data_IF_456394070092
#
_entry.id   IF_456394070092
#
_cell.length_a   1.000
_cell.length_b   1.000
_cell.length_c   1.000
_cell.angle_alpha   90.00
_cell.angle_beta   90.00
_cell.angle_gamma   90.00
#
_symmetry.space_group_name_H-M   'P 1'
#
loop_
_entity.id
_entity.type
_entity.pdbx_description
1 polymer ?
#
# COMPACT_ATOMS: atom_id res chain seq x y z
N UNK A 1 24.91 41.24 22.09
CA UNK A 1 25.27 39.84 22.22
C UNK A 1 24.24 39.03 21.76
N UNK A 2 24.71 38.12 20.64
CA UNK A 2 23.56 37.08 19.71
C UNK A 2 24.29 35.90 20.76
N UNK A 3 23.00 35.13 21.01
CA UNK A 3 23.25 33.75 21.75
C UNK A 3 23.82 32.71 20.94
N UNK A 4 24.91 32.27 20.42
CA UNK A 4 25.24 30.78 19.50
C UNK A 4 24.35 29.95 20.18
N UNK A 5 23.02 29.28 19.74
CA UNK A 5 22.75 27.95 19.83
C UNK A 5 23.73 26.87 19.13
N UNK A 6 24.66 26.42 19.81
CA UNK A 6 24.75 24.97 19.80
C UNK A 6 23.87 24.20 19.78
N UNK A 7 23.37 23.70 18.72
CA UNK A 7 22.30 23.03 18.45
C UNK A 7 23.20 21.51 18.50
N UNK A 8 23.68 20.74 19.61
CA UNK A 8 24.26 19.96 19.23
C UNK A 8 23.39 18.61 18.42
N UNK A 9 24.67 17.69 17.66
CA UNK A 9 24.67 16.73 16.75
C UNK A 9 23.42 15.88 16.66
N UNK A 10 23.55 15.69 18.39
CA UNK A 10 22.11 15.13 18.92
C UNK A 10 20.50 15.09 18.58
N UNK A 11 20.47 16.41 18.83
CA UNK A 11 19.17 17.54 18.33
C UNK A 11 18.56 17.73 16.91
N UNK A 12 19.86 17.51 16.04
CA UNK A 12 19.73 17.83 14.27
C UNK A 12 19.77 16.28 13.89
N UNK A 13 20.60 15.27 14.81
CA UNK A 13 19.59 13.60 14.49
C UNK A 13 18.33 13.30 14.91
N UNK A 14 17.98 13.92 15.77
CA UNK A 14 16.29 13.76 16.24
C UNK A 14 15.31 13.88 15.60
N UNK A 15 15.95 15.07 14.86
CA UNK A 15 14.95 15.95 13.96
C UNK A 15 14.64 15.38 12.72
N UNK A 16 15.93 15.17 12.12
CA UNK A 16 15.93 14.28 10.94
C UNK A 16 15.10 12.57 11.10
N UNK A 17 15.35 12.03 11.98
CA UNK A 17 14.65 10.82 12.62
C UNK A 17 13.43 10.97 12.63
N UNK A 18 12.91 12.38 13.39
CA UNK A 18 11.11 12.99 13.23
C UNK A 18 10.53 12.89 11.77
N UNK A 19 11.49 13.48 11.03
CA UNK A 19 10.85 13.92 9.99
C UNK A 19 10.80 12.71 8.69
N UNK A 20 11.82 11.67 9.07
CA UNK A 20 11.85 10.54 8.25
C UNK A 20 10.62 9.34 8.78
N UNK A 21 10.07 9.26 9.85
CA UNK A 21 9.09 8.69 10.23
C UNK A 21 7.69 9.62 9.76
N UNK A 22 7.37 10.85 10.01
CA UNK A 22 6.67 11.65 9.72
C UNK A 22 6.31 11.39 7.79
N UNK A 23 6.85 11.19 7.53
CA UNK A 23 7.11 10.86 5.56
C UNK A 23 6.70 9.67 5.42
N UNK A 24 7.27 8.62 6.43
CA UNK A 24 7.01 7.19 6.31
C UNK A 24 5.27 7.11 7.16
N UNK A 25 4.70 7.72 7.89
CA UNK A 25 3.41 7.66 8.73
C UNK A 25 2.77 8.63 7.49
N UNK A 26 2.99 9.47 6.65
CA UNK A 26 2.23 10.41 5.64
C UNK A 26 2.06 9.15 4.92
N UNK A 27 3.09 8.49 4.37
CA UNK A 27 3.28 7.82 2.58
C UNK A 27 2.28 6.47 3.28
N UNK A 28 2.17 5.81 4.48
CA UNK A 28 1.39 4.72 5.03
C UNK A 28 0.21 5.27 4.99
N UNK A 29 0.01 6.04 5.24
CA UNK A 29 -1.48 6.94 5.27
C UNK A 29 -2.33 7.06 4.45
N UNK A 30 -1.66 7.78 3.21
CA UNK A 30 -1.55 7.70 1.87
C UNK A 30 -2.48 6.28 1.00
N UNK A 31 -1.34 5.78 1.31
CA UNK A 31 -1.47 4.72 0.29
C UNK A 31 -3.27 3.67 1.35
N UNK A 32 -3.14 3.77 2.15
CA UNK A 32 -4.50 2.71 3.11
C UNK A 32 -5.45 3.44 2.68
N UNK A 33 -6.00 4.88 2.67
CA UNK A 33 -7.00 5.71 2.12
C UNK A 33 -7.16 5.17 0.58
N UNK A 34 -6.07 5.41 -0.08
CA UNK A 34 -6.44 4.52 -1.57
C UNK A 34 -6.69 3.02 -1.37
N UNK A 35 -5.97 2.40 -0.57
CA UNK A 35 -6.98 0.87 -1.11
C UNK A 35 -7.94 0.81 -0.30
N UNK A 36 -8.15 2.12 0.28
CA UNK A 36 -9.84 2.06 1.05
C UNK A 36 -10.81 2.06 -0.16
N UNK A 37 -10.29 3.04 -0.90
CA UNK A 37 -11.38 3.81 -2.38
C UNK A 37 -11.20 3.53 -3.24
N UNK A 38 -10.10 2.03 -3.74
CA UNK A 38 -9.95 1.28 -4.71
C UNK A 38 -10.77 0.07 -4.71
N UNK A 39 -10.84 -0.43 -3.11
CA UNK A 39 -11.74 -1.33 -2.59
C UNK A 39 -13.10 -1.78 -1.94
N UNK A 40 -13.91 -0.83 -2.50
CA UNK A 40 -15.13 -0.33 -1.80
C UNK A 40 -15.81 -1.55 -1.62
N UNK A 41 -16.59 -1.57 -0.12
CA UNK A 41 -17.24 -2.79 -0.28
C UNK A 41 -18.98 -2.17 -1.01
N UNK A 42 -19.52 -2.74 -1.30
CA UNK A 42 -20.69 -2.57 -2.42
C UNK A 42 -21.83 -2.96 -1.28
N UNK A 43 -22.44 -1.67 -1.05
CA UNK A 43 -23.71 -1.82 -0.97
C UNK A 43 -25.00 -3.07 -1.39
N UNK A 44 -24.98 -2.52 -2.79
CA UNK A 44 -25.36 -3.71 -3.86
C UNK A 44 -25.66 -4.94 -3.98
N UNK A 45 -23.95 -5.42 -3.98
CA UNK A 45 -23.40 -6.69 -3.62
C UNK A 45 -23.83 -7.31 -2.24
N UNK A 46 -23.93 -6.39 -1.14
CA UNK A 46 -24.39 -6.85 0.20
C UNK A 46 -25.94 -6.97 -0.12
N UNK A 47 -26.49 -6.02 -0.29
CA UNK A 47 -28.07 -6.40 -0.84
C UNK A 47 -28.53 -7.75 -0.95
N UNK A 48 -27.94 -7.57 -2.29
CA UNK A 48 -27.92 -9.05 -3.14
C UNK A 48 -27.62 -10.36 -2.27
N UNK A 49 -26.84 -10.27 -1.47
CA UNK A 49 -26.43 -11.54 -0.74
C UNK A 49 -27.38 -11.42 0.31
N UNK A 50 -28.27 -10.58 1.11
CA UNK A 50 -28.75 -11.02 2.03
C UNK A 50 -30.65 -10.87 1.69
N UNK A 51 -30.52 -10.68 0.10
CA UNK A 51 -32.06 -11.01 -0.63
C UNK A 51 -32.31 -12.41 -0.65
N UNK A 52 -33.36 -12.44 0.13
CA UNK A 52 -33.90 -14.30 0.02
C UNK A 52 -34.30 -14.28 -1.74
N UNK A 53 -34.89 -13.45 -2.66
CA UNK A 53 -35.38 -13.78 -4.10
C UNK A 53 -33.45 -13.65 -4.91
N UNK A 54 -32.44 -13.26 -4.55
CA UNK A 54 -31.38 -13.42 -4.92
C UNK A 54 -29.96 -14.73 -4.90
N UNK A 55 -31.63 -15.69 -3.44
CA UNK A 55 -30.23 -16.78 -3.43
C UNK A 55 -29.98 -17.79 -5.03
N UNK A 56 -30.62 -17.79 -5.59
CA UNK A 56 -30.01 -18.46 -7.02
C UNK A 56 -29.17 -18.33 -7.22
N UNK A 57 -28.80 -16.73 -7.27
CA UNK A 57 -27.64 -16.07 -7.39
C UNK A 57 -26.24 -16.32 -7.17
N UNK A 58 -26.56 -16.52 -5.60
CA UNK A 58 -25.49 -16.61 -4.57
C UNK A 58 -25.17 -18.00 -4.25
N UNK A 59 -26.25 -19.24 -4.93
CA UNK A 59 -25.87 -20.52 -4.69
C UNK A 59 -24.90 -21.03 -6.25
N UNK A 60 -25.06 -20.15 -7.03
CA UNK A 60 -24.13 -20.29 -8.52
C UNK A 60 -22.71 -20.63 -7.92
N UNK A 61 -22.24 -20.84 -8.54
CA UNK A 61 -20.33 -21.28 -8.86
C UNK A 61 -19.74 -19.81 -8.85
N UNK A 62 -18.83 -19.40 -8.34
CA UNK A 62 -18.22 -18.03 -9.22
C UNK A 62 -17.45 -18.18 -10.12
N UNK A 63 -17.42 -17.14 -11.20
CA UNK A 63 -16.72 -17.04 -12.12
C UNK A 63 -17.11 -17.94 -13.58
N UNK A 64 -19.30 -18.13 -13.46
CA UNK A 64 -19.55 -18.86 -14.21
C UNK A 64 -20.92 -18.16 -15.29
N UNK A 65 -19.83 -17.30 -16.04
CA UNK A 65 -20.53 -16.63 -16.72
C UNK A 65 -21.67 -17.19 -18.33
N UNK A 66 -20.98 -18.08 -18.42
CA UNK A 66 -21.48 -18.38 -20.04
C UNK A 66 -22.81 -19.45 -20.24
N UNK A 67 -23.43 -19.79 -18.98
CA UNK A 67 -24.55 -20.92 -18.79
C UNK A 67 -25.64 -19.93 -17.86
N UNK A 68 -25.44 -18.79 -17.52
CA UNK A 68 -26.03 -17.62 -16.68
C UNK A 68 -27.10 -16.63 -17.33
N UNK A 69 -28.33 -17.50 -16.97
CA UNK A 69 -29.22 -15.89 -17.12
C UNK A 69 -29.51 -14.50 -16.42
N UNK A 70 -29.78 -13.38 -17.04
CA UNK A 70 -29.67 -12.33 -15.96
C UNK A 70 -30.39 -12.82 -15.11
N UNK A 71 -30.19 -11.95 -14.05
CA UNK A 71 -31.64 -11.89 -12.75
C UNK A 71 -32.70 -11.04 -13.18
N UNK A 72 -33.85 -11.45 -13.07
CA UNK A 72 -34.80 -10.70 -13.57
C UNK A 72 -34.85 -9.63 -12.71
N UNK A 73 -34.48 -9.49 -11.15
CA UNK A 73 -34.65 -8.29 -10.57
C UNK A 73 -33.21 -7.39 -10.19
N UNK A 74 -33.51 -6.51 -10.53
CA UNK A 74 -32.09 -5.37 -10.52
C UNK A 74 -31.78 -5.67 -8.69
N UNK A 75 -32.05 -5.69 -7.98
CA UNK A 75 -31.25 -5.91 -6.61
C UNK A 75 -30.51 -7.11 -6.75
N UNK A 76 -30.49 -8.02 -7.53
CA UNK A 76 -29.67 -9.46 -7.99
C UNK A 76 -28.16 -9.13 -8.53
N UNK A 77 -28.65 -8.03 -9.78
CA UNK A 77 -27.70 -7.68 -10.83
C UNK A 77 -26.61 -7.25 -10.61
N UNK A 78 -26.00 -6.52 -9.14
CA UNK A 78 -24.83 -6.40 -8.45
C UNK A 78 -24.22 -7.84 -7.77
N UNK A 79 -25.26 -8.07 -7.20
CA UNK A 79 -24.75 -9.47 -6.81
C UNK A 79 -24.20 -10.70 -8.20
N UNK A 80 -24.49 -10.89 -9.20
CA UNK A 80 -24.71 -11.44 -10.16
C UNK A 80 -23.27 -11.00 -11.28
N UNK A 81 -22.73 -9.72 -11.43
CA UNK A 81 -21.96 -9.22 -12.30
C UNK A 81 -20.56 -9.04 -10.71
N UNK A 82 -20.59 -9.20 -9.64
CA UNK A 82 -19.26 -9.86 -9.02
C UNK A 82 -19.33 -11.16 -9.04
N UNK A 83 -20.10 -11.79 -8.85
CA UNK A 83 -20.07 -13.55 -8.78
C UNK A 83 -19.79 -13.99 -10.35
N UNK A 84 -20.09 -12.94 -11.24
CA UNK A 84 -19.53 -13.55 -12.66
C UNK A 84 -17.85 -13.11 -12.72
N UNK A 85 -17.63 -11.60 -12.45
CA UNK A 85 -16.52 -11.17 -12.29
C UNK A 85 -15.16 -11.83 -11.95
N UNK A 86 -15.54 -12.52 -11.01
CA UNK A 86 -14.47 -13.12 -9.56
C UNK A 86 -14.50 -14.14 -9.79
N UNK A 87 -13.66 -15.76 -10.20
CA UNK A 87 -13.74 -16.86 -9.99
C UNK A 87 -13.85 -17.45 -8.39
N UNK A 88 -13.43 -16.75 -7.51
CA UNK A 88 -13.27 -17.13 -6.22
C UNK A 88 -14.10 -15.75 -5.48
N UNK A 89 -15.36 -15.72 -6.00
CA UNK A 89 -16.82 -14.46 -5.90
C UNK A 89 -17.23 -15.29 -4.08
N UNK A 90 -17.30 -14.52 -3.06
CA UNK A 90 -17.74 -15.15 -1.59
C UNK A 90 -19.40 -15.25 -2.21
N UNK A 91 -20.03 -16.23 -1.23
CA UNK A 91 -21.69 -16.32 -1.64
C UNK A 91 -22.15 -15.20 -0.21
N UNK A 92 -21.21 -14.88 0.73
CA UNK A 92 -21.77 -14.68 2.16
C UNK A 92 -21.19 -13.26 2.13
N UNK A 93 -22.04 -12.51 2.59
CA UNK A 93 -21.50 -11.21 3.43
C UNK A 93 -20.35 -10.90 4.41
N UNK A 94 -20.21 -12.16 5.75
CA UNK A 94 -18.58 -11.62 6.15
C UNK A 94 -17.60 -12.23 5.47
N UNK A 95 -17.71 -13.58 4.34
CA UNK A 95 -16.82 -13.77 3.66
C UNK A 95 -16.33 -12.39 2.40
N UNK A 96 -17.22 -12.27 1.91
CA UNK A 96 -17.57 -10.33 1.07
C UNK A 96 -16.62 -9.90 1.64
N UNK A 97 -16.68 -9.51 3.00
CA UNK A 97 -16.20 -8.51 3.87
C UNK A 97 -14.39 -8.74 4.13
N UNK A 98 -14.37 -10.00 4.17
CA UNK A 98 -13.19 -10.53 4.65
C UNK A 98 -12.31 -10.78 3.78
N UNK A 99 -12.70 -10.73 2.16
CA UNK A 99 -12.25 -10.59 0.98
C UNK A 99 -11.70 -9.43 0.40
N UNK A 100 -12.68 -8.22 0.43
CA UNK A 100 -12.56 -7.37 0.52
C UNK A 100 -11.23 -6.41 1.56
N UNK A 101 -11.00 -6.42 2.45
CA UNK A 101 -10.18 -6.83 3.55
C UNK A 101 -8.54 -6.81 3.25
N UNK A 102 -8.73 -8.15 2.65
CA UNK A 102 -7.67 -8.95 2.15
C UNK A 102 -7.17 -8.54 0.33
N UNK A 103 -7.73 -7.89 0.11
CA UNK A 103 -7.09 -6.82 -1.03
C UNK A 103 -6.87 -5.51 -0.70
N UNK A 104 -7.54 -4.94 -0.06
CA UNK A 104 -7.04 -3.70 0.78
C UNK A 104 -5.73 -4.31 1.11
N UNK A 105 -5.49 -5.05 1.91
CA UNK A 105 -4.04 -5.40 2.79
C UNK A 105 -2.79 -6.51 1.51
N UNK A 106 -3.50 -6.40 1.04
CA UNK A 106 -2.49 -7.19 -0.32
C UNK A 106 -1.68 -5.70 -1.37
N UNK A 107 -2.91 -4.98 -1.57
CA UNK A 107 -2.59 -3.45 -2.38
C UNK A 107 -1.69 -3.09 -1.55
N UNK A 108 -1.92 -2.03 -0.56
CA UNK A 108 -1.59 -1.56 0.80
C UNK A 108 0.21 -2.41 1.05
N UNK A 109 0.00 -2.95 0.92
CA UNK A 109 1.62 -3.99 0.92
C UNK A 109 2.17 -3.65 -0.16
N UNK A 110 1.93 -4.13 -1.68
CA UNK A 110 2.35 -3.56 -2.48
C UNK A 110 2.90 -2.59 -3.03
N UNK A 111 1.75 -1.37 -2.92
CA UNK A 111 2.47 -0.16 -3.03
C UNK A 111 3.50 0.68 -1.84
N UNK A 112 3.19 0.29 -0.92
CA UNK A 112 3.92 0.21 0.38
C UNK A 112 5.01 -0.13 0.38
N UNK A 113 5.48 -0.92 -0.09
CA UNK A 113 6.20 -1.73 -0.66
C UNK A 113 7.26 -1.33 -2.03
N UNK A 114 6.37 -0.81 -2.84
CA UNK A 114 6.98 -0.13 -3.77
C UNK A 114 7.93 1.16 -3.36
N UNK A 115 7.28 1.90 -2.41
CA UNK A 115 7.42 3.19 -1.95
C UNK A 115 8.96 3.04 -1.87
N UNK A 116 8.84 2.09 -0.37
CA UNK A 116 10.27 1.79 0.10
C UNK A 116 11.02 1.35 -0.92
N UNK A 117 10.96 0.35 -1.49
CA UNK A 117 11.97 0.31 -2.86
C UNK A 117 12.54 0.84 -3.41
N UNK A 118 11.86 2.28 -3.84
CA UNK A 118 12.19 3.27 -4.50
C UNK A 118 12.96 4.27 -3.51
N UNK A 119 12.72 4.14 -2.32
CA UNK A 119 13.29 4.80 -0.96
C UNK A 119 14.72 4.46 -0.66
N UNK A 120 15.38 2.69 -0.73
CA UNK A 120 16.05 2.76 -1.10
C UNK A 120 16.92 2.33 -2.35
N UNK A 121 16.84 2.85 -3.58
CA UNK A 121 17.31 2.72 -4.48
C UNK A 121 17.65 3.90 -4.46
N UNK A 122 16.41 5.28 -4.10
CA UNK A 122 17.63 6.67 -4.31
C UNK A 122 18.45 6.55 -3.17
N UNK A 123 18.46 5.96 -2.18
CA UNK A 123 19.45 6.07 -1.16
C UNK A 123 21.02 5.41 -1.57
N UNK A 124 20.43 4.34 -2.21
CA UNK A 124 21.70 3.76 -2.31
C UNK A 124 22.41 4.59 -3.76
N UNK A 125 21.86 5.10 -4.58
CA UNK A 125 22.49 5.68 -6.13
C UNK A 125 23.01 7.08 -5.59
N UNK A 126 22.53 7.75 -4.87
CA UNK A 126 23.41 9.15 -3.68
C UNK A 126 23.57 8.79 -3.43
N UNK A 127 23.63 8.48 -1.63
CA UNK A 127 24.54 8.42 -0.72
C UNK A 127 25.62 7.18 -0.65
N UNK A 128 25.38 5.85 -1.50
CA UNK A 128 26.89 5.07 -2.17
C UNK A 128 27.81 5.78 -2.77
N UNK A 129 27.61 6.76 -3.90
CA UNK A 129 28.44 7.25 -4.43
C UNK A 129 29.36 8.42 -3.44
N UNK A 130 28.81 9.47 -2.93
CA UNK A 130 28.72 10.32 -2.09
C UNK A 130 29.92 10.07 -1.21
N UNK A 131 29.40 8.42 -0.25
CA UNK A 131 30.06 7.83 0.89
C UNK A 131 31.28 7.36 0.53
N UNK A 132 31.35 7.03 -1.44
CA UNK A 132 32.97 6.09 -1.44
C UNK A 132 33.74 7.18 -2.48
N UNK A 133 33.41 8.52 -2.70
CA UNK A 133 34.26 9.69 -2.87
C UNK A 133 34.56 10.03 -1.77
N UNK A 134 33.73 10.41 -0.42
CA UNK A 134 34.21 10.57 0.88
C UNK A 134 35.58 9.81 1.38
N UNK A 135 35.29 8.75 1.33
CA UNK A 135 35.86 7.78 1.92
C UNK A 135 37.30 7.90 1.49
N UNK A 136 37.39 7.84 -0.16
CA UNK A 136 38.47 8.02 -0.94
C UNK A 136 39.75 9.53 -1.21
N UNK A 137 38.46 10.59 -0.86
CA UNK A 137 39.41 11.45 -0.84
C UNK A 137 39.58 11.65 0.91
N UNK A 138 39.23 11.20 1.66
CA UNK A 138 39.86 11.09 3.06
C UNK A 138 41.28 9.74 3.54
N UNK A 139 41.45 9.17 2.71
CA UNK A 139 42.53 8.26 2.18
C UNK A 139 43.67 9.06 1.62
N UNK A 140 43.09 10.00 0.70
CA UNK A 140 44.52 10.43 -0.24
C UNK A 140 44.81 11.64 0.50
N UNK A 141 44.44 12.42 1.46
CA UNK A 141 44.68 13.35 2.68
C UNK A 141 45.89 12.72 3.45
N UNK A 142 45.38 11.28 4.02
CA UNK A 142 46.38 10.66 4.44
C UNK A 142 47.57 10.23 4.37
N UNK A 143 47.46 10.14 2.88
CA UNK A 143 49.06 9.60 2.15
C UNK A 143 49.75 11.22 2.05
N UNK A 144 49.27 12.12 1.82
CA UNK A 144 50.30 13.24 0.97
C UNK A 144 50.68 14.01 2.68
N UNK A 145 50.63 13.57 3.74
CA UNK A 145 50.69 13.93 5.01
C UNK A 145 51.89 13.44 5.92
N UNK A 146 52.24 11.89 4.96
CA UNK A 146 53.54 11.27 5.43
C UNK A 146 54.81 11.34 4.58
N UNK A 147 54.67 12.38 3.56
CA UNK A 147 55.79 12.44 2.86
C UNK A 147 56.51 13.70 2.73
N UNK A 148 56.21 14.73 4.09
CA UNK A 148 56.80 15.92 4.22
C UNK A 148 57.36 15.63 5.92
#
# INVERSE_FOLDING_TARGET
>A
MTRGRHTGPRTWMRRWLGAIGFCLLLSSATTWLGAIHDHPVSPGVVAGMTAPECGRVGARPAGSILTTPIPEQDVCLSLFVYRASYPDAASDVPSYRTWILQQRVGEFWQLFGYVLLLWTAVLGLVAGPIWIFMRRAGYRHRGSRRER
#
